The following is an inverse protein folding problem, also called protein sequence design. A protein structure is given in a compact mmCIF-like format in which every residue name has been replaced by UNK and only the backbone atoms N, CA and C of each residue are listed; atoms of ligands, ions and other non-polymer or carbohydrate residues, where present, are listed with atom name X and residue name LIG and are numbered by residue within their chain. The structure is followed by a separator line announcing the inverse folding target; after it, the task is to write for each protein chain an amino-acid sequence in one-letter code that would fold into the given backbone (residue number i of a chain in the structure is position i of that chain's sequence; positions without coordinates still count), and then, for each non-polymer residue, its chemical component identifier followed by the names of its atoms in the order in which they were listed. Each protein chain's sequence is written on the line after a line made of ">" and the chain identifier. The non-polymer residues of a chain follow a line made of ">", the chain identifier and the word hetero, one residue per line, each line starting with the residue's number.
data_IF_233062385041
#
_entry.id   IF_233062385041
#
_cell.length_a   1.000
_cell.length_b   1.000
_cell.length_c   1.000
_cell.angle_alpha   90.00
_cell.angle_beta   90.00
_cell.angle_gamma   90.00
#
_symmetry.space_group_name_H-M   'P 1'
#
loop_
_entity.id
_entity.type
_entity.pdbx_description
1 polymer ?
#
# COMPACT_ATOMS: atom_id res chain seq x y z
N UNK A 1 -8.31 14.30 -1.89
CA UNK A 1 -7.26 15.32 -1.22
C UNK A 1 -6.58 16.12 -1.10
N UNK A 2 -7.27 17.20 -0.27
CA UNK A 2 -7.35 18.43 0.20
C UNK A 2 -6.56 17.17 2.00
N UNK A 3 -7.46 16.51 2.08
CA UNK A 3 -7.33 15.69 3.83
C UNK A 3 -5.78 14.98 3.29
N UNK A 4 -5.84 14.28 2.40
CA UNK A 4 -4.33 13.54 2.38
C UNK A 4 -3.36 14.21 2.47
N UNK A 5 -3.16 15.41 2.33
CA UNK A 5 -2.15 16.48 2.36
C UNK A 5 -2.29 17.52 3.54
N UNK A 6 -2.93 17.63 4.43
CA UNK A 6 -3.22 18.27 5.81
C UNK A 6 -3.60 17.53 6.92
N UNK A 7 -4.26 16.62 6.51
CA UNK A 7 -4.70 15.98 8.12
C UNK A 7 -4.08 14.28 7.70
N UNK A 8 -5.30 13.47 7.84
CA UNK A 8 -4.96 12.03 7.75
C UNK A 8 -6.10 11.46 6.65
N UNK A 9 -5.30 10.59 5.61
CA UNK A 9 -6.13 9.86 4.83
C UNK A 9 -7.46 9.63 4.99
N UNK A 10 -8.59 9.84 4.40
CA UNK A 10 -9.85 9.72 5.15
C UNK A 10 -10.43 8.47 4.36
N UNK A 11 -9.57 8.07 3.35
CA UNK A 11 -10.34 6.64 3.18
C UNK A 11 -9.29 5.96 2.25
N UNK A 12 -8.79 5.06 2.38
CA UNK A 12 -7.75 3.97 1.12
C UNK A 12 -8.61 3.56 0.04
N UNK A 13 -10.05 3.18 -0.38
CA UNK A 13 -10.77 2.91 -0.75
C UNK A 13 -11.50 3.62 -1.71
N UNK A 14 -11.30 4.78 -1.45
CA UNK A 14 -12.13 6.37 -2.22
C UNK A 14 -11.23 6.78 -3.52
N UNK A 15 -12.16 6.55 -4.53
CA UNK A 15 -11.87 6.82 -5.95
C UNK A 15 -12.32 7.68 -6.74
N UNK A 16 -12.14 8.51 -7.62
CA UNK A 16 -13.47 9.05 -8.83
C UNK A 16 -13.68 8.03 -10.05
N UNK A 17 -14.76 7.79 -10.00
CA UNK A 17 -15.52 7.12 -10.51
C UNK A 17 -15.22 6.93 -11.96
N UNK A 18 -15.11 8.51 -12.48
CA UNK A 18 -15.54 9.10 -13.81
C UNK A 18 -14.08 8.89 -14.63
N UNK A 19 -14.17 9.18 -15.80
CA UNK A 19 -12.79 9.31 -16.72
C UNK A 19 -12.69 10.91 -16.91
N UNK A 20 -13.56 11.35 -16.75
CA UNK A 20 -13.50 12.97 -17.03
C UNK A 20 -14.20 13.43 -15.81
N UNK A 21 -13.66 15.16 -15.42
CA UNK A 21 -14.23 15.92 -15.00
C UNK A 21 -15.41 16.64 -15.28
N UNK A 22 -16.66 16.76 -14.27
CA UNK A 22 -17.84 17.96 -14.95
C UNK A 22 -17.54 19.24 -15.16
N UNK A 23 -18.42 20.43 -15.68
CA UNK A 23 -18.18 21.27 -16.26
C UNK A 23 -18.54 22.15 -14.75
N UNK A 24 -17.77 23.26 -14.71
CA UNK A 24 -17.75 24.32 -13.48
C UNK A 24 -19.06 24.55 -13.05
N UNK A 25 -20.00 24.68 -13.74
CA UNK A 25 -21.72 25.30 -13.56
C UNK A 25 -22.07 24.25 -12.58
N UNK A 26 -22.07 22.48 -13.33
CA UNK A 26 -22.68 21.61 -12.78
C UNK A 26 -22.12 21.71 -11.77
N UNK A 27 -20.81 21.60 -11.27
CA UNK A 27 -19.99 21.84 -9.56
C UNK A 27 -20.77 23.04 -8.67
N UNK A 28 -20.76 23.90 -9.36
CA UNK A 28 -21.56 25.31 -8.79
C UNK A 28 -23.09 24.88 -8.23
N UNK A 29 -23.72 24.18 -9.28
CA UNK A 29 -25.33 23.87 -8.73
C UNK A 29 -25.41 22.71 -7.81
N UNK A 30 -23.94 21.60 -7.75
CA UNK A 30 -24.36 20.70 -7.02
C UNK A 30 -24.26 21.03 -5.77
N UNK A 31 -22.91 22.14 -5.35
CA UNK A 31 -22.07 22.71 -3.91
C UNK A 31 -23.43 23.38 -3.41
N UNK A 32 -24.37 24.12 -4.51
CA UNK A 32 -25.19 24.99 -3.55
C UNK A 32 -26.58 23.76 -2.83
N UNK A 33 -26.10 22.48 -3.49
CA UNK A 33 -27.56 21.31 -3.26
C UNK A 33 -27.27 20.59 -1.77
N UNK A 34 -25.74 20.70 -2.05
CA UNK A 34 -25.01 19.29 -1.05
C UNK A 34 -23.84 20.09 -0.91
N UNK A 35 -23.45 20.40 0.63
CA UNK A 35 -22.76 20.90 1.62
C UNK A 35 -22.02 20.02 2.47
N UNK A 36 -22.54 18.42 2.43
CA UNK A 36 -21.62 17.34 3.32
C UNK A 36 -20.83 16.24 2.43
N UNK A 37 -19.63 16.04 2.46
CA UNK A 37 -18.71 15.08 2.43
C UNK A 37 -18.20 14.07 3.59
N UNK A 38 -18.91 12.97 3.07
CA UNK A 38 -18.42 11.56 4.45
C UNK A 38 -17.72 10.53 3.41
N UNK A 39 -16.41 9.90 4.31
CA UNK A 39 -15.58 8.97 3.59
C UNK A 39 -15.64 7.94 4.56
N UNK A 40 -15.67 6.34 4.10
CA UNK A 40 -16.13 5.26 4.90
C UNK A 40 -14.21 4.90 5.43
N UNK A 41 -14.11 4.84 6.65
CA UNK A 41 -13.18 4.29 7.17
C UNK A 41 -12.68 3.18 7.14
N UNK A 42 -11.78 2.92 6.27
CA UNK A 42 -11.73 1.37 5.74
C UNK A 42 -9.47 1.20 6.16
N UNK A 43 -9.12 0.16 5.50
CA UNK A 43 -7.85 0.03 5.26
C UNK A 43 -6.95 -0.32 4.12
N UNK A 44 -5.82 0.16 4.08
CA UNK A 44 -4.79 -0.53 2.72
C UNK A 44 -5.39 -1.71 2.50
N UNK A 45 -5.93 -2.52 0.96
CA UNK A 45 -5.90 -3.49 0.67
C UNK A 45 -4.40 -3.92 0.47
N UNK A 46 -4.54 -5.25 0.25
CA UNK A 46 -3.30 -6.40 0.72
C UNK A 46 -2.52 -6.07 -0.65
N UNK A 47 -0.94 -6.37 -0.38
CA UNK A 47 -0.16 -6.19 -1.51
C UNK A 47 -0.35 -7.08 -3.00
N UNK A 48 -1.24 -8.36 -3.19
CA UNK A 48 -1.14 -8.82 -3.83
C UNK A 48 -2.95 -8.36 -4.64
N UNK A 49 -3.57 -8.08 -4.05
CA UNK A 49 -5.01 -7.13 -4.43
C UNK A 49 -4.19 -5.81 -5.03
N UNK A 50 -3.61 -4.97 -4.52
CA UNK A 50 -2.64 -3.79 -5.40
C UNK A 50 -2.28 -4.20 -6.51
N UNK A 51 -1.38 -5.43 -6.50
CA UNK A 51 -0.74 -5.65 -8.01
C UNK A 51 -1.70 -6.23 -8.96
N UNK A 52 -2.76 -6.69 -8.73
CA UNK A 52 -3.80 -6.85 -9.66
C UNK A 52 -4.56 -6.06 -9.90
N UNK A 53 -4.99 -4.75 -9.15
CA UNK A 53 -5.19 -3.49 -9.39
C UNK A 53 -4.47 -2.74 -10.45
N UNK A 54 -3.51 -2.99 -10.34
CA UNK A 54 -2.60 -1.74 -10.95
C UNK A 54 -1.62 -2.56 -12.20
N UNK A 55 -1.53 -3.79 -12.22
CA UNK A 55 -0.35 -4.38 -12.91
C UNK A 55 -1.77 -4.68 -14.60
N UNK A 56 -0.90 -4.68 -15.60
CA UNK A 56 -1.38 -5.36 -16.88
C UNK A 56 -1.34 -6.81 -17.08
N UNK A 57 -1.85 -7.50 -17.76
CA UNK A 57 -1.60 -9.04 -18.10
C UNK A 57 -0.07 -9.12 -17.97
N UNK A 58 0.59 -8.87 -19.27
CA UNK A 58 2.05 -8.79 -19.28
C UNK A 58 3.01 -8.39 -18.40
N UNK A 59 2.62 -7.84 -17.75
CA UNK A 59 2.94 -7.77 -16.14
C UNK A 59 2.70 -9.07 -15.17
N UNK A 60 2.27 -10.02 -15.28
CA UNK A 60 1.76 -10.74 -14.28
C UNK A 60 3.16 -11.64 -13.75
N UNK A 61 4.05 -11.86 -14.52
CA UNK A 61 5.62 -12.30 -14.16
C UNK A 61 5.64 -11.76 -12.28
N UNK A 62 4.91 -10.81 -12.27
CA UNK A 62 5.34 -10.17 -10.64
C UNK A 62 4.48 -10.84 -9.41
N UNK A 63 3.25 -11.45 -9.95
CA UNK A 63 2.15 -12.22 -9.22
C UNK A 63 2.75 -13.25 -9.21
N UNK A 64 2.13 -14.40 -7.92
CA UNK A 64 2.06 -15.43 -8.22
C UNK A 64 1.79 -16.52 -9.47
N UNK A 65 2.53 -17.03 -9.72
CA UNK A 65 1.95 -18.23 -11.41
C UNK A 65 0.64 -18.31 -11.12
N UNK A 66 -0.11 -18.97 -10.22
CA UNK A 66 -1.01 -19.89 -9.94
C UNK A 66 -1.88 -18.70 -9.88
N UNK A 67 -1.71 -17.40 -9.01
CA UNK A 67 -2.78 -16.42 -9.09
C UNK A 67 -2.97 -15.86 -10.56
N UNK A 68 -1.67 -15.57 -11.13
CA UNK A 68 -1.95 -15.42 -12.82
C UNK A 68 -2.59 -16.10 -13.66
N UNK A 69 -2.41 -17.40 -13.29
CA UNK A 69 -2.87 -18.42 -14.00
C UNK A 69 -4.66 -18.64 -13.83
N UNK A 70 -5.20 -18.22 -12.27
CA UNK A 70 -6.77 -17.80 -12.28
C UNK A 70 -6.84 -17.12 -12.64
N UNK A 71 -6.75 -15.56 -12.49
CA UNK A 71 -6.86 -14.78 -13.21
C UNK A 71 -7.38 -14.35 -14.82
N UNK A 72 -6.78 -15.22 -15.39
CA UNK A 72 -6.36 -14.89 -17.07
C UNK A 72 -7.40 -16.72 -16.95
N UNK A 73 -8.12 -17.36 -16.60
CA UNK A 73 -8.91 -18.37 -16.50
C UNK A 73 -10.16 -17.54 -17.95
N UNK A 74 -11.07 -18.43 -18.48
CA UNK A 74 -11.96 -18.07 -19.17
C UNK A 74 -12.96 -17.84 -17.87
N UNK A 75 -12.80 -19.02 -17.13
CA UNK A 75 -14.08 -18.64 -16.23
C UNK A 75 -13.81 -17.75 -15.01
N UNK A 76 -12.71 -17.11 -14.87
CA UNK A 76 -12.85 -15.83 -14.01
C UNK A 76 -13.72 -14.83 -13.71
N UNK A 77 -14.25 -14.09 -12.70
CA UNK A 77 -15.44 -13.84 -12.51
C UNK A 77 -14.69 -12.63 -12.54
N UNK A 78 -13.30 -11.84 -12.59
CA UNK A 78 -12.16 -10.63 -12.89
C UNK A 78 -11.55 -10.36 -14.42
N UNK A 79 -11.60 -11.66 -15.64
CA UNK A 79 -11.24 -11.77 -16.24
C UNK A 79 -11.47 -10.17 -17.24
N UNK A 80 -12.88 -9.36 -17.20
CA UNK A 80 -12.99 -8.60 -17.88
C UNK A 80 -12.63 -7.25 -17.77
N UNK A 81 -11.58 -7.11 -16.55
CA UNK A 81 -10.58 -6.29 -16.09
C UNK A 81 -9.75 -5.94 -16.56
N UNK A 82 -9.03 -7.29 -17.60
CA UNK A 82 -7.60 -7.48 -17.86
C UNK A 82 -7.62 -7.81 -19.17
N UNK A 83 -7.94 -6.90 -20.11
CA UNK A 83 -7.92 -6.89 -21.54
C UNK A 83 -6.65 -6.20 -22.00
N UNK A 84 -6.38 -6.68 -22.65
CA UNK A 84 -4.81 -6.66 -23.62
C UNK A 84 -4.84 -5.38 -24.58
N UNK A 85 -6.03 -4.90 -24.54
CA UNK A 85 -6.23 -3.53 -25.68
C UNK A 85 -7.04 -2.79 -24.71
N UNK A 86 -7.01 -1.34 -24.92
CA UNK A 86 -8.44 -0.47 -24.67
C UNK A 86 -7.87 0.70 -25.11
N UNK A 87 -9.28 1.54 -25.31
CA UNK A 87 -8.72 3.13 -26.43
C UNK A 87 -8.48 3.70 -25.34
N UNK A 88 -7.74 4.70 -26.16
CA UNK A 88 -7.32 6.32 -25.39
C UNK A 88 -8.22 7.15 -26.14
N UNK A 89 -8.96 8.10 -25.62
CA UNK A 89 -9.32 8.93 -25.81
C UNK A 89 -8.50 10.09 -25.87
N UNK A 90 -8.27 11.06 -26.95
CA UNK A 90 -7.20 12.18 -26.88
C UNK A 90 -7.89 13.37 -26.23
N UNK A 91 -8.83 13.36 -26.26
CA UNK A 91 -9.41 14.41 -25.83
C UNK A 91 -8.58 16.18 -25.76
N UNK A 92 -8.78 16.15 -27.38
CA UNK A 92 -8.12 17.40 -27.31
C UNK A 92 -6.66 17.63 -27.61
N UNK A 93 -6.20 16.55 -27.13
CA UNK A 93 -4.30 16.30 -26.57
C UNK A 93 -3.96 16.38 -28.54
N UNK A 94 -2.48 16.70 -27.57
CA UNK A 94 -1.72 16.23 -29.30
C UNK A 94 -1.11 14.98 -28.95
N UNK A 95 -1.17 14.42 -27.65
CA UNK A 95 0.04 13.18 -27.69
C UNK A 95 -0.60 12.23 -26.84
N UNK A 96 -0.19 11.09 -27.53
CA UNK A 96 -1.05 9.41 -26.59
C UNK A 96 -0.77 9.34 -25.01
N UNK A 97 -0.19 10.10 -24.69
CA UNK A 97 0.34 9.74 -22.87
C UNK A 97 -0.76 10.51 -22.25
N UNK A 98 -0.96 11.76 -23.25
CA UNK A 98 -2.00 12.60 -22.37
C UNK A 98 -3.50 12.50 -22.48
N UNK A 99 -4.12 11.90 -23.38
CA UNK A 99 -4.96 11.15 -23.57
C UNK A 99 -5.54 10.31 -22.27
N UNK A 100 -6.74 10.14 -22.70
CA UNK A 100 -7.26 8.86 -21.17
C UNK A 100 -7.58 7.93 -21.56
N UNK A 101 -6.97 6.58 -20.96
CA UNK A 101 -7.04 5.44 -21.13
C UNK A 101 -8.63 4.99 -20.54
N UNK A 102 -9.43 4.48 -21.38
CA UNK A 102 -10.53 3.95 -21.26
C UNK A 102 -10.78 3.03 -20.79
N UNK A 103 -10.35 2.60 -19.33
CA UNK A 103 -10.24 1.24 -18.36
C UNK A 103 -10.94 0.87 -17.93
N UNK A 104 -12.00 -0.40 -17.68
CA UNK A 104 -13.10 -0.56 -16.85
C UNK A 104 -12.75 0.01 -15.64
N UNK A 105 -13.95 0.16 -14.73
CA UNK A 105 -13.56 0.36 -12.75
C UNK A 105 -13.24 -1.14 -12.53
N UNK A 106 -11.99 -1.08 -11.80
CA UNK A 106 -12.28 -2.34 -10.76
C UNK A 106 -13.10 -2.45 -9.15
N UNK A 107 -13.81 -3.24 -9.30
CA UNK A 107 -14.19 -3.38 -8.07
C UNK A 107 -13.70 -4.51 -7.40
N UNK A 108 -13.00 -3.65 -6.24
CA UNK A 108 -11.83 -3.77 -5.26
C UNK A 108 -12.59 -5.12 -4.25
N UNK A 109 -13.86 -4.82 -3.68
CA UNK A 109 -14.67 -5.99 -2.86
C UNK A 109 -14.52 -7.51 -3.39
N UNK A 110 -14.74 -7.54 -5.16
CA UNK A 110 -15.01 -8.70 -6.25
C UNK A 110 -13.56 -9.08 -5.68
N UNK A 111 -12.51 -8.39 -6.39
CA UNK A 111 -11.23 -8.46 -5.83
C UNK A 111 -10.53 -9.31 -4.82
N UNK A 112 -11.08 -9.00 -3.59
CA UNK A 112 -10.26 -9.32 -2.40
C UNK A 112 -11.18 -10.56 -2.25
N UNK A 113 -12.76 -10.37 -2.21
CA UNK A 113 -13.12 -12.04 -2.28
C UNK A 113 -12.26 -12.88 -3.37
N UNK A 114 -11.66 -12.65 -4.73
CA UNK A 114 -11.02 -13.69 -5.39
C UNK A 114 -9.84 -13.93 -4.81
N UNK A 115 -9.10 -12.98 -4.51
CA UNK A 115 -8.06 -13.41 -4.10
C UNK A 115 -7.35 -14.12 -2.57
N UNK A 116 -9.05 -13.61 -1.52
CA UNK A 116 -9.25 -14.24 0.06
C UNK A 116 -9.54 -15.90 -0.59
N UNK A 117 -10.23 -16.37 -1.33
CA UNK A 117 -10.67 -17.70 -1.87
C UNK A 117 -9.89 -18.29 -2.02
N UNK A 118 -8.09 -17.74 -3.27
CA UNK A 118 -7.13 -18.48 -3.30
C UNK A 118 -6.62 -18.34 -2.89
N UNK A 119 -6.14 -17.81 -1.46
CA UNK A 119 -4.93 -17.69 -0.47
C UNK A 119 -4.47 -18.86 -0.06
N UNK A 120 -5.26 -19.82 0.42
CA UNK A 120 -4.53 -21.10 0.86
C UNK A 120 -4.10 -22.18 -0.35
N UNK A 121 -4.32 -21.86 -1.48
CA UNK A 121 -3.60 -22.52 -2.48
C UNK A 121 -2.29 -21.72 -3.01
N UNK A 122 -2.27 -20.67 -2.42
CA UNK A 122 -0.43 -19.77 -2.67
C UNK A 122 0.16 -20.43 -2.17
N UNK A 123 1.59 -20.59 -2.47
CA UNK A 123 3.21 -21.00 -1.54
C UNK A 123 3.02 -20.13 -0.55
N UNK A 124 3.94 -21.04 0.36
CA UNK A 124 3.99 -19.81 1.76
C UNK A 124 4.70 -18.76 1.91
N UNK A 125 5.45 -18.71 0.70
CA UNK A 125 6.35 -17.71 0.51
C UNK A 125 5.71 -16.07 -0.04
N UNK A 126 4.64 -16.59 -0.80
CA UNK A 126 3.66 -15.65 -1.50
C UNK A 126 2.58 -15.33 -0.43
N UNK A 127 2.11 -15.84 0.28
CA UNK A 127 1.37 -15.74 1.59
C UNK A 127 2.27 -14.67 2.70
N UNK A 128 3.52 -14.65 3.06
CA UNK A 128 4.78 -14.21 4.03
C UNK A 128 4.96 -12.63 3.45
N UNK A 129 4.77 -12.40 1.71
CA UNK A 129 4.69 -11.15 1.33
C UNK A 129 3.35 -10.65 1.04
N UNK A 130 2.30 -11.30 1.60
CA UNK A 130 1.28 -10.63 1.28
C UNK A 130 0.41 -10.09 2.55
N UNK A 131 1.34 -9.40 3.25
CA UNK A 131 1.07 -8.22 4.67
C UNK A 131 1.28 -7.21 4.59
N UNK A 132 0.55 -6.62 5.68
CA UNK A 132 0.66 -5.12 5.50
C UNK A 132 1.65 -5.18 7.02
N UNK A 133 2.85 -4.80 6.54
CA UNK A 133 3.95 -4.29 7.70
C UNK A 133 3.32 -3.60 8.52
N UNK A 134 3.35 -3.72 9.72
CA UNK A 134 2.91 -3.02 11.00
C UNK A 134 3.84 -2.09 11.64
N UNK A 135 5.03 -1.77 11.15
CA UNK A 135 6.00 -1.20 11.30
C UNK A 135 6.94 -0.49 10.28
N UNK A 136 8.03 0.48 10.61
CA UNK A 136 9.22 1.12 9.96
C UNK A 136 10.17 0.25 10.80
N UNK A 137 11.23 0.07 9.57
CA UNK A 137 12.45 -0.13 10.46
C UNK A 137 13.21 1.19 10.38
N UNK A 138 14.37 1.37 11.33
CA UNK A 138 14.72 2.82 11.63
C UNK A 138 16.59 1.84 12.07
N UNK A 139 17.53 2.59 11.04
CA UNK A 139 18.51 2.02 11.17
C UNK A 139 19.87 2.99 11.74
N UNK A 140 20.25 2.59 13.03
CA UNK A 140 20.93 3.49 13.30
C UNK A 140 22.56 2.81 14.03
N UNK A 141 23.50 3.55 13.19
CA UNK A 141 25.15 3.61 13.28
C UNK A 141 25.90 3.69 14.82
N UNK A 142 26.61 3.07 14.54
CA UNK A 142 28.02 3.22 16.28
C UNK A 142 28.71 4.43 16.19
N UNK A 143 28.91 5.03 14.57
CA UNK A 143 29.72 5.66 14.71
C UNK A 143 28.92 7.34 14.48
N UNK A 144 27.28 7.24 14.96
CA UNK A 144 26.53 8.88 15.05
C UNK A 144 26.96 9.45 16.40
N UNK A 145 27.10 11.00 15.94
CA UNK A 145 27.48 11.89 17.16
C UNK A 145 26.06 11.73 18.31
N UNK A 146 24.66 11.35 17.38
CA UNK A 146 23.25 10.72 18.06
C UNK A 146 23.51 9.85 19.35
N UNK A 147 23.19 10.06 20.69
CA UNK A 147 23.42 9.25 21.32
C UNK A 147 22.21 8.10 21.44
N UNK A 148 21.80 8.13 20.01
CA UNK A 148 20.61 6.97 20.31
C UNK A 148 20.71 5.33 19.72
N UNK A 149 22.36 5.28 19.39
CA UNK A 149 22.98 3.94 19.23
C UNK A 149 23.17 3.74 21.01
N UNK A 150 23.91 4.13 21.42
CA UNK A 150 24.22 3.91 23.36
C UNK A 150 22.87 3.45 23.59
N UNK A 151 21.77 4.33 23.59
CA UNK A 151 20.36 4.33 24.48
C UNK A 151 19.96 2.76 24.00
N UNK A 152 19.66 2.56 22.56
CA UNK A 152 18.84 1.38 22.06
C UNK A 152 19.79 -0.10 22.21
N UNK A 153 21.18 0.38 22.87
CA UNK A 153 22.13 -0.57 23.12
C UNK A 153 21.73 -1.49 24.87
N UNK A 154 21.88 0.13 25.29
CA UNK A 154 21.31 -0.27 26.78
C UNK A 154 19.52 -1.38 27.25
N UNK A 155 19.39 -0.72 25.98
CA UNK A 155 17.61 -1.70 26.45
C UNK A 155 17.87 -2.88 26.03
N UNK A 156 18.96 -3.40 24.89
CA UNK A 156 19.10 -5.01 24.51
C UNK A 156 19.81 -5.59 26.00
N UNK A 157 20.58 -4.65 26.86
CA UNK A 157 21.05 -5.42 28.02
C UNK A 157 20.33 -5.52 29.13
N UNK A 158 19.51 -4.66 29.03
CA UNK A 158 18.36 -4.98 30.32
C UNK A 158 17.42 -5.38 30.26
N UNK A 159 16.92 -6.75 28.94
CA UNK A 159 15.87 -7.46 29.39
C UNK A 159 14.47 -7.15 29.32
N UNK A 160 14.27 -5.55 29.37
CA UNK A 160 13.54 -5.13 29.81
C UNK A 160 12.78 -5.37 28.08
N UNK A 161 11.18 -5.06 28.11
CA UNK A 161 10.03 -4.78 27.03
C UNK A 161 10.99 -3.74 26.12
N UNK A 162 11.85 -3.97 24.79
CA UNK A 162 11.87 -2.95 23.98
C UNK A 162 11.16 -2.27 23.50
N UNK A 163 9.94 -1.46 24.36
CA UNK A 163 8.92 -0.36 24.05
C UNK A 163 9.52 0.28 24.94
N UNK A 164 10.43 1.71 23.56
CA UNK A 164 10.42 2.87 24.59
C UNK A 164 9.92 4.07 23.56
N UNK A 165 9.58 5.37 24.53
CA UNK A 165 9.58 6.16 23.22
C UNK A 165 10.53 7.43 23.01
N UNK A 166 10.47 7.27 22.10
CA UNK A 166 11.81 8.51 21.51
C UNK A 166 11.43 9.90 21.93
N UNK A 167 12.04 10.67 23.16
CA UNK A 167 11.99 11.93 23.47
C UNK A 167 12.90 12.62 22.49
N UNK A 168 12.57 14.19 23.01
CA UNK A 168 13.23 15.29 21.78
C UNK A 168 14.51 15.63 22.42
N UNK A 169 14.71 14.94 23.86
CA UNK A 169 16.35 14.54 24.24
C UNK A 169 17.37 13.84 23.63
N UNK A 170 16.69 13.10 23.01
CA UNK A 170 17.52 12.22 21.57
C UNK A 170 17.93 12.82 20.54
N UNK A 171 17.38 13.89 20.52
CA UNK A 171 17.79 14.94 19.43
C UNK A 171 17.97 14.52 17.97
N UNK A 172 16.95 13.89 17.95
CA UNK A 172 16.95 13.87 15.71
C UNK A 172 15.63 15.48 16.07
N UNK A 173 16.09 15.98 14.90
CA UNK A 173 15.12 17.25 14.17
C UNK A 173 13.79 16.51 13.85
N UNK A 174 13.54 14.85 14.45
CA UNK A 174 12.69 14.03 14.08
C UNK A 174 11.29 14.15 14.97
N UNK A 175 10.51 16.17 14.81
CA UNK A 175 9.06 15.40 15.47
C UNK A 175 8.55 14.80 14.78
N UNK A 176 8.14 13.74 15.83
CA UNK A 176 7.47 12.40 15.73
C UNK A 176 6.02 12.81 15.32
N UNK A 177 5.34 14.15 14.98
CA UNK A 177 3.79 14.45 14.47
C UNK A 177 3.65 13.81 13.25
N UNK A 178 4.53 13.38 12.35
CA UNK A 178 3.98 12.63 11.09
C UNK A 178 4.14 11.28 10.83
N UNK A 179 4.55 10.90 12.43
CA UNK A 179 4.33 9.06 11.73
C UNK A 179 3.34 8.57 12.73
N UNK A 180 2.47 7.59 12.31
CA UNK A 180 1.69 6.70 12.40
C UNK A 180 1.68 6.06 13.90
N UNK A 181 1.25 6.21 14.85
CA UNK A 181 1.20 6.31 16.33
C UNK A 181 1.46 4.47 16.66
N UNK A 182 2.28 3.68 16.02
CA UNK A 182 2.14 2.30 16.30
C UNK A 182 3.78 2.12 16.13
N UNK A 183 4.59 2.74 16.20
CA UNK A 183 6.10 2.16 16.13
C UNK A 183 6.53 1.10 17.10
N UNK A 184 5.12 0.00 16.94
CA UNK A 184 5.85 -1.64 17.56
C UNK A 184 6.91 -2.43 16.82
N UNK A 185 8.16 -2.16 17.67
CA UNK A 185 9.24 -3.22 17.49
C UNK A 185 8.79 -4.62 17.78
N UNK A 186 7.61 -5.19 17.06
CA UNK A 186 7.23 -6.77 17.61
C UNK A 186 8.43 -7.45 16.73
N UNK A 187 9.62 -7.96 17.85
CA UNK A 187 10.26 -9.29 17.33
C UNK A 187 10.02 -10.69 17.78
N UNK A 188 9.44 -11.20 17.23
CA UNK A 188 8.89 -12.48 17.97
C UNK A 188 10.46 -13.08 17.24
N UNK A 189 10.74 -14.31 18.41
CA UNK A 189 12.00 -14.59 18.11
C UNK A 189 11.99 -15.60 17.32
N UNK A 190 13.06 -15.35 16.12
CA UNK A 190 13.52 -16.01 14.92
C UNK A 190 15.42 -16.27 15.56
N UNK A 191 16.00 -17.15 15.91
CA UNK A 191 17.24 -17.21 16.41
C UNK A 191 17.74 -17.95 15.43
N UNK A 192 17.48 -18.69 14.15
CA UNK A 192 17.46 -19.89 13.34
C UNK A 192 18.04 -19.04 12.07
N UNK A 193 17.50 -17.91 11.70
CA UNK A 193 17.44 -17.33 9.87
C UNK A 193 18.71 -17.18 9.54
N UNK A 194 19.23 -15.83 10.26
CA UNK A 194 19.90 -15.37 10.11
C UNK A 194 21.38 -15.80 9.80
N UNK A 195 21.57 -16.65 10.38
CA UNK A 195 23.12 -17.67 10.56
C UNK A 195 23.28 -18.16 8.97
N UNK A 196 22.74 -18.06 8.19
CA UNK A 196 22.52 -18.49 6.53
C UNK A 196 23.41 -17.38 5.31
N UNK A 197 22.84 -16.08 6.27
CA UNK A 197 23.38 -15.03 4.91
C UNK A 197 24.51 -14.43 5.43
N UNK A 198 25.30 -14.49 6.56
CA UNK A 198 26.45 -14.08 6.79
C UNK A 198 28.02 -14.88 6.54
N UNK A 199 27.37 -15.79 5.55
CA UNK A 199 29.10 -16.80 5.12
C UNK A 199 29.30 -16.77 3.40
N UNK A 200 28.69 -16.33 2.68
CA UNK A 200 28.91 -15.71 1.42
C UNK A 200 29.24 -14.08 1.46
N UNK A 201 29.93 -13.80 1.72
CA UNK A 201 30.98 -12.51 1.14
C UNK A 201 31.85 -12.84 2.14
#
# INVERSE_FOLDING_TARGET
>A
VFNYYFNKLPSWRWYYKFHYAPFALDFALYLNENDSISFSSDTPILPLEQLLSVLPPHSFNNIPSKLAHFVLSPNSPILHYFNTSFKIDINGENKLYKGIPLLPNIDIDLLHSFVFDLELSLPPSDFKRNILLPFNILYVTKNSSLPLFSKIQSLYLSNSSLIFSLDSSLDLSLSLSSLPFSLFLFFLSLPSLLYGLLHLS
#
